data_IF_768138489320
#
_entry.id   IF_768138489320
#
_cell.length_a   1.000
_cell.length_b   1.000
_cell.length_c   1.000
_cell.angle_alpha   90.00
_cell.angle_beta   90.00
_cell.angle_gamma   90.00
#
_symmetry.space_group_name_H-M   'P 1'
#
loop_
_entity.id
_entity.type
_entity.pdbx_description
1 polymer ?
#
# COMPACT_ATOMS: atom_id res chain seq x y z
N UNK A 1 -43.55 29.08 -38.66
CA UNK A 1 -43.35 29.84 -38.07
C UNK A 1 -44.35 29.97 -37.29
N UNK A 2 -44.49 29.58 -35.72
CA UNK A 2 -43.29 29.54 -34.79
C UNK A 2 -44.11 28.92 -33.75
N UNK A 3 -43.23 28.18 -32.79
CA UNK A 3 -43.74 27.35 -31.74
C UNK A 3 -42.73 27.93 -31.11
N UNK A 4 -43.49 28.03 -29.71
CA UNK A 4 -43.18 28.06 -28.05
C UNK A 4 -42.47 29.34 -27.57
N UNK A 5 -42.63 29.90 -26.48
CA UNK A 5 -41.74 29.95 -25.49
C UNK A 5 -42.77 31.05 -24.04
N UNK A 6 -42.98 29.69 -22.51
CA UNK A 6 -43.75 30.01 -21.83
C UNK A 6 -42.57 29.83 -20.56
N UNK A 7 -42.07 31.02 -19.75
CA UNK A 7 -40.87 31.48 -19.14
C UNK A 7 -41.70 31.53 -17.69
N UNK A 8 -41.58 30.30 -16.82
CA UNK A 8 -41.18 30.49 -15.41
C UNK A 8 -40.30 29.79 -14.98
N UNK A 9 -39.34 30.88 -14.80
CA UNK A 9 -37.90 30.05 -13.96
C UNK A 9 -38.11 29.71 -12.92
N UNK A 10 -37.84 28.34 -12.07
CA UNK A 10 -37.63 28.08 -11.29
C UNK A 10 -36.35 28.44 -10.70
N UNK A 11 -35.66 29.25 -9.69
CA UNK A 11 -34.39 29.89 -9.14
C UNK A 11 -34.57 29.13 -7.99
N UNK A 12 -33.07 28.34 -8.18
CA UNK A 12 -32.24 27.63 -6.96
C UNK A 12 -32.75 27.53 -5.46
N UNK A 13 -32.21 26.38 -5.47
CA UNK A 13 -31.38 26.92 -3.91
C UNK A 13 -31.31 24.81 -3.96
N UNK A 14 -29.99 24.84 -4.97
CA UNK A 14 -29.22 23.27 -4.98
C UNK A 14 -28.49 23.80 -3.69
N UNK A 15 -28.85 22.96 -2.41
CA UNK A 15 -27.71 22.49 -1.57
C UNK A 15 -26.77 21.47 -1.69
N UNK A 16 -26.11 21.95 -3.12
CA UNK A 16 -24.34 21.07 -3.62
C UNK A 16 -23.56 20.83 -1.68
N UNK A 17 -23.72 20.31 -0.90
CA UNK A 17 -23.31 19.30 -0.08
C UNK A 17 -22.21 18.12 -0.83
N UNK A 18 -21.58 19.13 -1.91
CA UNK A 18 -20.83 18.05 -2.29
C UNK A 18 -19.39 18.70 -2.33
N UNK A 19 -19.07 19.27 -1.27
CA UNK A 19 -17.34 20.04 -1.25
C UNK A 19 -16.10 19.22 -0.81
N UNK A 20 -16.92 17.89 -0.10
CA UNK A 20 -15.81 16.96 0.54
C UNK A 20 -15.35 15.73 0.22
N UNK A 21 -15.95 15.63 -1.12
CA UNK A 21 -15.29 13.70 -1.15
C UNK A 21 -14.51 13.76 -2.44
N UNK A 22 -13.79 14.94 -2.70
CA UNK A 22 -12.77 14.71 -4.30
C UNK A 22 -11.55 15.04 -3.38
N UNK A 23 -10.88 15.96 -2.50
CA UNK A 23 -9.57 15.56 -2.23
C UNK A 23 -9.56 14.43 -0.83
N UNK A 24 -9.70 13.79 -0.37
CA UNK A 24 -9.47 12.63 0.31
C UNK A 24 -8.88 11.42 -0.81
N UNK A 25 -9.85 11.45 -1.81
CA UNK A 25 -9.40 10.52 -2.96
C UNK A 25 -8.10 10.96 -4.18
N UNK A 26 -7.39 12.20 -4.16
CA UNK A 26 -6.43 12.54 -4.70
C UNK A 26 -5.43 12.42 -3.89
N UNK A 27 -5.23 12.34 -2.47
CA UNK A 27 -4.34 12.06 -1.17
C UNK A 27 -4.24 10.94 -1.10
N UNK A 28 -5.21 9.85 -1.30
CA UNK A 28 -5.07 8.42 -0.79
C UNK A 28 -4.56 8.03 -1.64
N UNK A 29 -4.41 8.90 -3.61
CA UNK A 29 -3.81 8.24 -4.31
C UNK A 29 -2.24 8.05 -4.67
N UNK A 30 -2.13 9.11 -3.74
CA UNK A 30 -0.73 9.66 -3.32
C UNK A 30 -0.23 9.19 -2.61
N UNK A 31 -0.49 8.65 -1.50
CA UNK A 31 -0.12 7.57 -0.53
C UNK A 31 0.25 6.74 -0.68
N UNK A 32 -0.65 5.63 -1.81
CA UNK A 32 -0.73 4.20 -2.86
C UNK A 32 0.47 4.50 -3.77
N UNK A 33 1.17 5.57 -4.23
CA UNK A 33 1.88 5.59 -5.37
C UNK A 33 3.32 5.69 -4.50
N UNK A 34 3.21 6.62 -3.49
CA UNK A 34 4.66 6.37 -2.27
C UNK A 34 4.96 5.04 -2.15
N UNK A 35 3.88 4.06 -1.69
CA UNK A 35 3.91 2.97 -1.33
C UNK A 35 4.32 2.34 -2.15
N UNK A 36 3.77 1.92 -2.90
CA UNK A 36 4.69 1.61 -4.56
C UNK A 36 5.87 1.46 -5.28
N UNK A 37 6.39 2.68 -5.08
CA UNK A 37 7.60 3.14 -5.16
C UNK A 37 8.77 3.01 -4.01
N UNK A 38 8.25 2.23 -2.87
CA UNK A 38 9.22 2.25 -1.67
C UNK A 38 9.60 3.30 -0.64
N UNK A 39 8.66 4.11 -1.20
CA UNK A 39 9.18 5.92 0.04
C UNK A 39 8.64 5.82 1.05
N UNK A 40 8.73 4.56 2.28
CA UNK A 40 7.57 4.52 2.98
C UNK A 40 7.52 5.39 4.19
N UNK A 41 8.79 6.11 4.21
CA UNK A 41 8.83 7.28 5.04
C UNK A 41 7.86 8.39 4.67
N UNK A 42 8.55 8.73 3.65
CA UNK A 42 7.29 9.82 3.06
C UNK A 42 5.64 9.44 2.81
N UNK A 43 5.50 8.12 2.54
CA UNK A 43 3.96 7.45 2.74
C UNK A 43 3.50 7.69 4.19
N UNK A 44 4.05 7.58 5.47
CA UNK A 44 4.39 7.54 6.42
C UNK A 44 3.69 8.75 6.90
N UNK A 45 4.75 9.86 6.65
CA UNK A 45 4.73 11.09 7.16
C UNK A 45 3.35 11.97 6.37
N UNK A 46 2.68 11.46 5.23
CA UNK A 46 1.79 12.06 4.83
C UNK A 46 0.76 11.39 4.97
N UNK A 47 0.53 10.21 5.53
CA UNK A 47 -0.73 9.37 5.96
C UNK A 47 -0.76 9.99 7.44
N UNK A 48 -0.16 10.12 8.22
CA UNK A 48 -0.11 10.96 9.53
C UNK A 48 -0.98 12.44 9.34
N UNK A 49 -0.30 12.94 8.57
CA UNK A 49 -0.67 14.63 8.11
C UNK A 49 -2.33 14.42 7.55
N UNK A 50 -2.71 13.40 6.94
CA UNK A 50 -3.61 13.27 5.97
C UNK A 50 -5.04 12.72 6.97
N UNK A 51 -4.90 11.90 7.85
CA UNK A 51 -5.45 11.36 9.21
C UNK A 51 -6.10 11.99 9.77
N UNK A 52 -4.31 13.40 10.53
CA UNK A 52 -4.88 14.46 11.38
C UNK A 52 -5.50 15.52 10.79
N UNK A 53 -5.86 15.54 9.49
CA UNK A 53 -6.35 16.34 8.99
C UNK A 53 -7.92 16.48 8.37
N UNK A 54 -8.13 15.05 8.80
CA UNK A 54 -9.50 14.47 8.23
C UNK A 54 -9.81 14.22 6.77
N UNK A 55 -8.57 13.94 5.94
CA UNK A 55 -8.84 13.78 4.82
C UNK A 55 -8.71 12.45 4.04
N UNK A 56 -8.20 11.42 5.17
CA UNK A 56 -8.61 10.13 5.13
C UNK A 56 -9.07 9.59 6.07
N UNK A 57 -10.02 8.56 6.32
CA UNK A 57 -10.61 7.78 7.87
C UNK A 57 -9.33 6.97 7.97
N UNK A 58 -9.20 6.70 9.52
CA UNK A 58 -8.58 6.15 9.82
C UNK A 58 -8.36 4.56 9.67
N UNK A 59 -9.66 3.86 9.15
CA UNK A 59 -9.33 2.39 8.92
C UNK A 59 -8.44 2.59 7.78
N UNK A 60 -8.90 3.43 6.74
CA UNK A 60 -8.12 3.54 5.43
C UNK A 60 -7.04 3.76 5.80
N UNK A 61 -6.41 4.61 6.92
CA UNK A 61 -5.15 5.02 7.25
C UNK A 61 -4.29 3.81 8.08
N UNK A 62 -5.31 2.78 8.62
CA UNK A 62 -5.05 1.58 9.32
C UNK A 62 -4.35 0.91 8.18
N UNK A 63 -4.94 0.60 6.78
CA UNK A 63 -4.85 -0.51 5.94
C UNK A 63 -3.22 -0.14 5.05
N UNK A 64 -3.19 1.30 4.99
CA UNK A 64 -2.31 1.41 4.60
C UNK A 64 -0.63 1.65 5.36
N UNK A 65 -1.13 1.36 6.60
CA UNK A 65 0.23 1.77 7.56
C UNK A 65 0.67 0.03 7.44
N UNK A 66 -0.71 -0.94 7.56
CA UNK A 66 -0.43 -2.48 7.26
C UNK A 66 0.67 -2.70 6.49
N UNK A 67 0.45 -1.99 5.07
CA UNK A 67 0.75 -2.49 3.59
C UNK A 67 2.09 -2.15 4.16
N UNK A 68 2.58 -0.89 4.45
CA UNK A 68 3.75 -0.22 4.47
C UNK A 68 4.34 -1.16 5.54
N UNK A 69 4.61 -1.79 6.62
CA UNK A 69 4.50 -3.08 7.64
C UNK A 69 5.29 -4.00 7.05
N UNK A 70 4.16 -4.76 6.68
CA UNK A 70 4.15 -6.29 5.29
C UNK A 70 5.42 -5.61 4.77
N UNK A 71 5.50 -4.53 3.94
CA UNK A 71 6.63 -4.16 2.45
C UNK A 71 8.12 -4.14 3.05
N UNK A 72 8.01 -3.43 4.24
CA UNK A 72 9.47 -3.03 5.02
C UNK A 72 10.02 -3.94 5.70
N UNK A 73 8.99 -5.23 6.36
CA UNK A 73 9.63 -6.64 6.87
C UNK A 73 11.00 -7.14 5.79
N UNK A 74 12.16 -7.24 6.75
CA UNK A 74 13.07 -7.70 6.05
C UNK A 74 13.01 -9.35 6.46
N UNK A 75 13.41 -9.92 5.79
CA UNK A 75 13.63 -11.71 5.75
C UNK A 75 14.32 -12.11 7.67
N UNK A 76 15.37 -11.57 7.50
CA UNK A 76 15.37 -11.57 9.32
C UNK A 76 15.30 -11.61 9.79
N UNK A 77 13.97 -11.19 10.10
CA UNK A 77 13.07 -10.55 10.83
C UNK A 77 12.68 -11.73 11.10
N UNK A 78 12.60 -12.85 10.50
CA UNK A 78 11.84 -14.02 10.48
C UNK A 78 12.58 -15.43 10.87
N UNK A 79 12.98 -15.56 11.92
CA UNK A 79 14.22 -16.61 12.31
C UNK A 79 13.63 -18.06 12.12
N UNK A 80 12.04 -18.07 12.44
CA UNK A 80 11.88 -19.32 12.37
C UNK A 80 11.03 -20.41 10.91
N UNK A 81 11.14 -19.59 10.22
CA UNK A 81 10.53 -19.31 8.75
C UNK A 81 12.23 -19.72 8.17
N UNK A 82 12.83 -19.44 8.47
CA UNK A 82 14.29 -19.63 7.70
C UNK A 82 15.47 -20.47 7.98
N UNK A 83 15.29 -21.16 9.16
CA UNK A 83 15.38 -22.49 9.84
C UNK A 83 15.47 -23.65 8.92
N UNK A 84 14.29 -23.57 8.23
CA UNK A 84 13.70 -25.00 7.80
C UNK A 84 13.72 -24.79 5.97
N UNK A 85 14.96 -23.42 5.61
CA UNK A 85 15.41 -23.67 4.07
C UNK A 85 16.98 -23.87 4.58
N UNK A 86 17.72 -25.60 3.79
CA UNK A 86 18.73 -25.14 3.67
C UNK A 86 19.30 -24.54 2.44
N UNK A 87 20.27 -24.10 2.47
CA UNK A 87 21.65 -23.01 1.57
C UNK A 87 20.26 -22.03 1.24
N UNK A 88 19.95 -21.21 2.53
CA UNK A 88 19.58 -20.17 1.88
C UNK A 88 20.53 -19.02 2.29
N UNK A 89 20.37 -18.28 1.21
CA UNK A 89 21.70 -16.92 0.91
C UNK A 89 21.24 -16.16 2.09
N UNK A 90 22.40 -16.17 2.88
CA UNK A 90 22.35 -14.69 4.29
C UNK A 90 21.99 -13.44 3.85
N UNK A 91 22.66 -13.05 2.69
CA UNK A 91 22.51 -11.73 1.87
C UNK A 91 20.66 -11.56 1.73
N UNK A 92 19.97 -12.32 1.38
CA UNK A 92 18.41 -12.20 1.59
C UNK A 92 17.87 -11.62 2.97
N UNK A 93 19.07 -11.94 4.15
CA UNK A 93 17.82 -11.77 5.16
C UNK A 93 17.88 -9.93 5.17
N UNK A 94 18.72 -9.76 5.03
CA UNK A 94 18.52 -7.93 5.03
C UNK A 94 18.01 -7.74 3.92
N UNK A 95 17.42 -7.90 2.99
CA UNK A 95 16.57 -7.39 2.26
C UNK A 95 15.23 -7.63 2.77
N UNK A 96 13.62 -6.39 2.65
CA UNK A 96 12.64 -6.54 2.54
C UNK A 96 11.49 -6.84 1.58
N UNK A 97 10.74 -7.31 1.79
CA UNK A 97 9.64 -8.19 0.86
C UNK A 97 9.71 -7.10 -0.03
N UNK A 98 9.72 -5.80 -0.38
CA UNK A 98 9.47 -4.68 -1.34
C UNK A 98 10.90 -5.29 -2.44
N UNK A 99 12.18 -5.22 -1.84
CA UNK A 99 13.26 -5.12 -2.48
C UNK A 99 13.62 -6.23 -3.11
N UNK A 100 12.58 -8.02 -2.44
CA UNK A 100 12.27 -8.85 -3.08
C UNK A 100 12.14 -8.80 -4.28
N UNK A 101 10.35 -8.45 -4.32
CA UNK A 101 9.65 -8.05 -5.32
C UNK A 101 10.34 -7.37 -6.40
N UNK A 102 11.21 -6.06 -6.31
CA UNK A 102 11.58 -5.79 -7.43
C UNK A 102 12.87 -6.23 -7.93
N UNK A 103 13.58 -6.85 -7.15
CA UNK A 103 14.67 -8.18 -8.11
C UNK A 103 13.83 -8.90 -8.43
N UNK A 104 12.84 -9.39 -8.03
CA UNK A 104 11.75 -10.53 -9.25
C UNK A 104 10.89 -9.79 -10.30
N UNK A 105 11.08 -8.61 -10.15
CA UNK A 105 10.58 -8.20 -11.79
C UNK A 105 11.24 -7.41 -12.52
N UNK A 106 12.52 -6.63 -11.87
CA UNK A 106 13.40 -6.70 -13.00
C UNK A 106 13.92 -7.65 -13.49
N UNK A 107 14.15 -8.90 -13.15
CA UNK A 107 14.61 -10.09 -13.31
C UNK A 107 15.82 -10.53 -12.85
N UNK A 108 16.69 -9.43 -11.89
CA UNK A 108 17.75 -9.59 -11.24
C UNK A 108 18.03 -10.69 -10.25
N UNK A 109 18.63 -11.50 -10.65
CA UNK A 109 19.25 -12.49 -10.08
C UNK A 109 20.76 -12.58 -9.66
N UNK A 110 21.33 -11.18 -9.43
CA UNK A 110 22.69 -11.32 -8.86
C UNK A 110 23.20 -11.76 -7.99
N UNK A 111 21.69 -11.42 -6.74
CA UNK A 111 21.64 -11.67 -4.99
C UNK A 111 21.84 -13.37 -5.14
N UNK A 112 20.82 -13.93 -5.42
CA UNK A 112 20.00 -15.37 -5.52
C UNK A 112 19.74 -15.71 -6.66
N UNK A 113 19.35 -17.00 -6.76
CA UNK A 113 18.37 -17.81 -7.92
C UNK A 113 17.03 -16.77 -7.83
N UNK A 114 16.42 -17.20 -9.08
CA UNK A 114 15.02 -17.01 -8.75
C UNK A 114 14.16 -17.97 -8.05
N UNK A 115 14.08 -18.58 -7.77
CA UNK A 115 13.98 -20.01 -6.83
C UNK A 115 13.87 -19.49 -5.27
N UNK A 116 15.14 -18.99 -4.94
CA UNK A 116 15.50 -18.45 -3.96
C UNK A 116 14.20 -17.23 -3.47
N UNK A 117 14.54 -16.27 -3.91
CA UNK A 117 13.26 -15.09 -3.96
C UNK A 117 11.74 -15.44 -4.07
N UNK A 118 11.80 -16.23 -4.81
CA UNK A 118 10.53 -16.60 -4.74
C UNK A 118 9.81 -17.15 -3.77
N UNK A 119 10.93 -18.20 -3.32
CA UNK A 119 10.71 -18.48 -1.67
C UNK A 119 10.67 -17.84 -0.98
N UNK A 120 11.34 -16.95 -0.75
CA UNK A 120 11.40 -15.59 0.65
C UNK A 120 10.23 -14.83 0.31
N UNK A 121 9.77 -14.60 -1.32
CA UNK A 121 8.81 -13.79 -0.65
C UNK A 121 7.80 -14.29 -0.27
N UNK A 122 7.27 -15.73 -0.57
CA UNK A 122 6.49 -16.31 0.14
C UNK A 122 6.53 -16.53 1.85
N UNK A 123 8.07 -16.72 2.03
CA UNK A 123 8.28 -16.90 4.03
C UNK A 123 7.73 -15.29 4.41
N UNK A 124 7.34 -14.40 3.62
CA UNK A 124 7.03 -13.30 4.33
C UNK A 124 5.61 -13.03 3.77
N UNK A 125 5.12 -13.18 2.85
CA UNK A 125 3.63 -13.37 2.55
C UNK A 125 3.03 -14.26 3.59
N UNK A 126 3.48 -15.65 3.84
CA UNK A 126 2.93 -16.36 4.72
C UNK A 126 2.68 -16.32 6.40
N UNK A 127 3.60 -15.55 6.56
CA UNK A 127 3.86 -14.86 7.81
C UNK A 127 2.43 -14.02 8.56
N UNK A 128 1.62 -13.30 7.17
CA UNK A 128 0.68 -12.48 7.45
C UNK A 128 -0.27 -13.52 7.75
N UNK A 129 -0.71 -15.26 7.41
CA UNK A 129 -1.23 -15.62 6.62
C UNK A 129 -1.25 -16.64 8.74
N UNK A 130 0.04 -16.89 9.10
CA UNK A 130 0.37 -17.57 10.09
C UNK A 130 0.07 -16.45 11.70
N UNK A 131 0.70 -15.16 11.24
CA UNK A 131 0.07 -14.43 12.52
C UNK A 131 -1.14 -14.04 12.54
N UNK A 132 -2.72 -14.25 11.45
CA UNK A 132 -3.39 -13.90 11.40
C UNK A 132 -4.51 -15.18 11.97
N UNK A 133 -4.32 -16.34 12.51
CA UNK A 133 -4.74 -17.25 12.81
C UNK A 133 -4.16 -17.00 14.39
N UNK A 134 -3.62 -16.16 15.05
CA UNK A 134 -3.64 -15.94 16.75
C UNK A 134 -4.25 -14.84 17.49
N UNK A 135 -5.66 -14.65 16.65
CA UNK A 135 -6.63 -14.17 16.95
C UNK A 135 -8.18 -14.69 17.41
#
# INVERSE_FOLDING_TARGET
MACARGDEGACEADELEEGTRVKGGTVSLRIWALIAKGEFVEAQALIAESTAAGLIEQQQAARMLERITLLSTRLGQIPATLQRVQDFPSQLREHSLFQIKQLLENKDYTLATQAQLKLAEKLIEQQDRLMGKVQ
#
